data_IF_394399486208
#
_entry.id   IF_394399486208
#
_cell.length_a   1.000
_cell.length_b   1.000
_cell.length_c   1.000
_cell.angle_alpha   90.00
_cell.angle_beta   90.00
_cell.angle_gamma   90.00
#
_symmetry.space_group_name_H-M   'P 1'
#
loop_
_entity.id
_entity.type
_entity.pdbx_description
1 polymer ?
#
# COMPACT_ATOMS: atom_id res chain seq x y z
N UNK A 1 41.31 26.62 -64.55
CA UNK A 1 39.73 26.68 -63.81
C UNK A 1 38.85 25.04 -63.67
N UNK A 2 39.29 23.89 -64.30
CA UNK A 2 38.32 22.57 -64.78
C UNK A 2 38.90 21.73 -63.87
N UNK A 3 39.84 21.76 -62.83
CA UNK A 3 40.57 20.93 -62.26
C UNK A 3 39.93 21.21 -60.80
N UNK A 4 39.77 22.49 -60.07
CA UNK A 4 38.89 23.42 -59.40
C UNK A 4 37.58 22.34 -58.74
N UNK A 5 36.88 22.73 -60.19
CA UNK A 5 35.35 22.47 -60.54
C UNK A 5 35.12 20.52 -60.16
N UNK A 6 36.48 19.81 -60.49
CA UNK A 6 36.25 18.18 -60.81
C UNK A 6 36.30 18.19 -58.91
N UNK A 7 37.54 18.84 -58.33
CA UNK A 7 37.94 18.77 -56.93
C UNK A 7 36.39 19.05 -56.17
N UNK A 8 35.42 19.90 -56.63
CA UNK A 8 34.41 20.00 -56.12
C UNK A 8 33.18 19.09 -56.33
N UNK A 9 33.29 18.61 -57.36
CA UNK A 9 32.61 17.48 -57.42
C UNK A 9 32.37 16.24 -57.20
N UNK A 10 33.57 15.71 -56.81
CA UNK A 10 34.24 14.84 -56.24
C UNK A 10 33.99 14.67 -54.76
N UNK A 11 33.90 16.13 -54.10
CA UNK A 11 33.80 16.28 -52.90
C UNK A 11 32.02 16.16 -51.95
N UNK A 12 31.36 16.94 -53.05
CA UNK A 12 29.70 16.48 -53.15
C UNK A 12 29.14 15.25 -53.01
N UNK A 13 29.93 14.39 -54.06
CA UNK A 13 30.00 12.90 -54.20
C UNK A 13 30.24 11.71 -53.15
N UNK A 14 30.84 12.88 -52.32
CA UNK A 14 31.38 11.69 -51.13
C UNK A 14 30.27 12.04 -49.75
N UNK A 15 29.57 13.18 -49.76
CA UNK A 15 29.09 13.43 -48.59
C UNK A 15 27.73 12.62 -48.32
N UNK A 16 27.39 12.03 -49.53
CA UNK A 16 25.97 10.98 -49.90
C UNK A 16 26.20 9.49 -49.55
N UNK A 17 27.33 9.09 -49.37
CA UNK A 17 28.03 7.58 -48.30
C UNK A 17 27.78 7.54 -46.87
N UNK A 18 28.23 9.07 -46.24
CA UNK A 18 28.29 8.97 -45.00
C UNK A 18 26.88 9.53 -44.44
N UNK A 19 25.90 9.61 -45.09
CA UNK A 19 24.52 9.80 -44.52
C UNK A 19 23.72 8.60 -44.68
N UNK A 20 24.08 7.30 -45.06
CA UNK A 20 23.17 6.00 -44.62
C UNK A 20 22.97 5.72 -43.08
N UNK A 21 21.50 6.48 -42.63
CA UNK A 21 21.36 6.52 -41.33
C UNK A 21 20.59 5.03 -41.90
N UNK A 22 20.98 4.30 -40.96
CA UNK A 22 20.51 2.85 -40.68
C UNK A 22 19.04 2.87 -39.82
N UNK A 23 18.26 3.02 -40.09
CA UNK A 23 16.75 3.23 -40.12
C UNK A 23 16.47 1.62 -39.63
N UNK A 24 16.62 0.51 -38.39
CA UNK A 24 16.17 -0.47 -38.59
C UNK A 24 14.67 -0.82 -38.92
N UNK A 25 14.20 -1.66 -39.80
CA UNK A 25 13.32 -2.09 -40.25
C UNK A 25 12.21 -2.77 -38.92
N UNK A 26 12.27 -2.04 -37.98
CA UNK A 26 11.12 -2.71 -36.96
C UNK A 26 9.67 -3.01 -37.45
N UNK A 27 9.39 -4.12 -37.57
CA UNK A 27 8.02 -4.28 -38.04
C UNK A 27 6.80 -3.76 -36.91
N UNK A 28 5.29 -3.07 -37.78
CA UNK A 28 4.59 -2.48 -36.61
C UNK A 28 4.40 -3.20 -35.50
N UNK A 29 4.42 -4.38 -35.96
CA UNK A 29 4.45 -5.79 -34.82
C UNK A 29 5.10 -5.85 -33.69
N UNK A 30 6.41 -5.27 -33.87
CA UNK A 30 7.31 -5.80 -32.93
C UNK A 30 7.46 -4.38 -31.99
N UNK A 31 6.71 -3.67 -32.52
CA UNK A 31 6.54 -1.84 -31.64
C UNK A 31 5.64 -2.38 -30.93
N UNK A 32 4.38 -2.93 -32.01
CA UNK A 32 2.93 -2.95 -30.75
C UNK A 32 3.12 -4.04 -29.44
N UNK A 33 4.13 -5.07 -29.74
CA UNK A 33 4.21 -5.95 -28.69
C UNK A 33 4.96 -5.59 -27.86
N UNK A 34 6.27 -4.30 -28.02
CA UNK A 34 6.97 -3.75 -27.22
C UNK A 34 5.97 -2.86 -26.20
N UNK A 35 5.41 -1.74 -26.71
CA UNK A 35 4.73 -0.82 -26.22
C UNK A 35 3.57 -1.43 -24.99
N UNK A 36 3.03 -3.17 -25.59
CA UNK A 36 2.01 -3.72 -24.65
C UNK A 36 2.57 -4.10 -23.56
N UNK A 37 4.15 -4.86 -23.49
CA UNK A 37 5.12 -4.92 -22.88
C UNK A 37 5.09 -4.03 -21.34
N UNK A 38 5.86 -2.90 -22.47
CA UNK A 38 5.93 -1.72 -21.48
C UNK A 38 4.59 -1.38 -20.43
N UNK A 39 3.23 -1.13 -21.26
CA UNK A 39 2.46 -1.32 -20.61
C UNK A 39 2.12 -2.06 -19.30
N UNK A 40 1.94 -3.46 -19.49
CA UNK A 40 2.11 -4.05 -18.53
C UNK A 40 3.12 -3.87 -17.52
N UNK A 41 4.05 -3.51 -17.77
CA UNK A 41 5.54 -3.58 -16.78
C UNK A 41 4.80 -2.06 -15.73
N UNK A 42 4.29 -1.38 -16.36
CA UNK A 42 3.78 0.05 -15.60
C UNK A 42 2.50 -0.46 -14.42
N UNK A 43 1.75 -1.07 -15.59
CA UNK A 43 0.23 -1.84 -14.09
C UNK A 43 0.93 -2.44 -13.28
N UNK A 44 2.17 -3.54 -13.52
CA UNK A 44 3.04 -4.09 -12.48
C UNK A 44 3.38 -3.26 -11.14
N UNK A 45 4.28 -2.52 -12.16
CA UNK A 45 5.01 -1.09 -10.83
C UNK A 45 4.04 -0.56 -9.81
N UNK A 46 2.68 -0.26 -10.63
CA UNK A 46 1.76 0.31 -9.64
C UNK A 46 1.05 -0.90 -8.73
N UNK A 47 0.74 -1.94 -9.23
CA UNK A 47 0.61 -2.97 -8.78
C UNK A 47 1.73 -2.84 -7.37
N UNK A 48 2.53 -3.29 -7.64
CA UNK A 48 3.80 -3.17 -6.36
C UNK A 48 3.61 -2.10 -5.31
N UNK A 49 3.31 -1.34 -5.98
CA UNK A 49 3.77 0.46 -5.00
C UNK A 49 2.20 0.19 -4.06
N UNK A 50 1.55 -0.30 -4.35
CA UNK A 50 0.34 -0.65 -4.13
C UNK A 50 0.65 -1.96 -3.03
N UNK A 51 0.82 -2.83 -3.27
CA UNK A 51 1.23 -3.83 -2.32
C UNK A 51 2.38 -3.58 -1.19
N UNK A 52 3.27 -2.40 -1.68
CA UNK A 52 4.17 -1.60 -0.58
C UNK A 52 3.57 -0.81 0.60
N UNK A 53 2.40 0.01 0.05
CA UNK A 53 1.56 0.79 0.82
C UNK A 53 0.24 -0.30 2.05
N UNK A 54 -0.02 -1.00 1.34
CA UNK A 54 -0.73 -1.88 2.12
C UNK A 54 0.29 -2.56 3.46
N UNK A 55 1.59 -3.08 2.87
CA UNK A 55 2.25 -3.79 4.25
C UNK A 55 2.22 -2.69 5.32
N UNK A 56 2.57 -1.12 4.36
CA UNK A 56 3.35 -0.08 5.59
C UNK A 56 1.59 0.13 6.47
N UNK A 57 0.65 -0.24 5.83
CA UNK A 57 -1.23 0.03 6.28
C UNK A 57 -1.32 -1.14 7.52
N UNK A 58 -0.97 -2.50 7.21
CA UNK A 58 -0.55 -3.58 7.46
C UNK A 58 0.36 -3.55 9.38
N UNK A 59 1.68 -2.91 8.93
CA UNK A 59 2.28 -2.57 9.71
C UNK A 59 1.35 -2.01 11.26
N UNK A 60 0.70 -0.57 10.66
CA UNK A 60 0.20 0.06 11.31
C UNK A 60 -1.05 -0.84 12.31
N UNK A 61 -2.20 -1.56 11.16
CA UNK A 61 -2.94 -2.38 12.25
C UNK A 61 -2.22 -2.98 13.38
N UNK A 62 -0.98 -4.06 13.13
CA UNK A 62 -0.18 -4.55 14.10
C UNK A 62 -0.35 -3.59 15.57
N UNK A 63 0.75 -2.36 14.95
CA UNK A 63 0.85 -1.46 16.13
C UNK A 63 -0.53 -0.93 17.05
N UNK A 64 -1.49 -1.06 15.91
CA UNK A 64 -3.12 -0.41 16.99
C UNK A 64 -3.39 -1.67 17.17
N UNK A 65 -3.12 -3.09 17.27
CA UNK A 65 -3.59 -4.44 17.86
C UNK A 65 -3.06 -4.38 19.20
N UNK A 66 -1.66 -4.14 19.12
CA UNK A 66 -0.80 -3.98 20.60
C UNK A 66 -1.74 -2.74 21.56
N UNK A 67 -1.12 -1.98 20.91
CA UNK A 67 -2.30 -0.86 21.47
C UNK A 67 -3.64 -1.05 22.29
N UNK A 68 -4.62 -1.43 21.38
CA UNK A 68 -6.02 -2.58 21.81
C UNK A 68 -5.61 -3.30 22.89
N UNK A 69 -4.77 -4.23 22.98
CA UNK A 69 -5.11 -5.39 23.62
C UNK A 69 -4.35 -4.60 25.31
N UNK A 70 -2.99 -3.61 25.41
CA UNK A 70 -3.05 -2.85 26.38
C UNK A 70 -4.05 -2.60 26.93
N UNK A 71 -4.88 -1.47 25.91
CA UNK A 71 -5.88 -0.63 26.95
C UNK A 71 -6.99 -1.51 27.33
N UNK A 72 -7.35 -2.72 26.93
CA UNK A 72 -8.43 -3.91 27.06
C UNK A 72 -7.76 -4.43 27.85
N UNK A 73 -6.49 -4.58 28.23
CA UNK A 73 -5.74 -5.32 29.40
C UNK A 73 -6.31 -4.20 30.88
N UNK A 74 -6.17 -3.02 30.55
CA UNK A 74 -6.41 -2.12 31.63
C UNK A 74 -7.36 -2.03 32.23
N UNK A 75 -8.66 -1.65 31.11
CA UNK A 75 -10.01 -1.82 31.35
C UNK A 75 -10.58 -3.26 32.13
N UNK A 76 -10.39 -4.50 31.96
CA UNK A 76 -10.49 -5.55 32.76
C UNK A 76 -9.43 -5.52 34.04
N UNK A 77 -8.22 -5.21 34.29
CA UNK A 77 -8.04 -4.83 35.50
C UNK A 77 -8.93 -3.71 36.35
N UNK A 78 -9.31 -2.65 35.62
CA UNK A 78 -9.96 -1.67 36.40
C UNK A 78 -11.26 -2.11 36.63
N UNK A 79 -11.99 -2.91 36.30
CA UNK A 79 -13.24 -3.48 36.10
C UNK A 79 -12.97 -4.66 37.14
N UNK A 80 -12.04 -5.42 37.18
CA UNK A 80 -12.16 -6.45 38.41
C UNK A 80 -11.77 -6.07 39.81
N UNK A 81 -10.83 -4.63 39.57
CA UNK A 81 -10.64 -3.92 40.89
C UNK A 81 -11.51 -3.30 41.60
N UNK A 82 -12.87 -2.41 40.39
CA UNK A 82 -13.96 -2.44 40.63
C UNK A 82 -15.03 -3.03 41.51
N UNK A 83 -15.21 -4.56 41.01
CA UNK A 83 -16.08 -5.58 40.95
C UNK A 83 -15.72 -6.07 42.47
N UNK A 84 -14.20 -6.14 42.75
CA UNK A 84 -13.69 -7.08 43.95
C UNK A 84 -14.29 -5.93 45.19
N UNK A 85 -14.14 -4.25 44.87
CA UNK A 85 -14.38 -3.30 46.23
C UNK A 85 -15.79 -3.34 46.39
N UNK A 86 -16.54 -3.44 45.15
CA UNK A 86 -17.90 -3.65 45.36
C UNK A 86 -18.71 -4.73 46.30
N UNK A 87 -17.95 -6.10 45.91
CA UNK A 87 -17.75 -7.43 46.95
C UNK A 87 -17.23 -7.31 47.97
N UNK A 88 -16.36 -6.72 48.76
CA UNK A 88 -16.09 -5.96 50.25
C UNK A 88 -17.37 -5.49 50.65
N UNK A 89 -17.65 -4.49 49.83
CA UNK A 89 -18.92 -3.40 50.39
C UNK A 89 -20.49 -4.20 51.15
N UNK A 90 -20.05 -5.67 51.03
CA UNK A 90 -21.68 -6.63 51.03
C UNK A 90 -21.37 -7.05 52.68
N UNK A 91 -19.61 -6.67 53.43
CA UNK A 91 -19.22 -7.34 55.26
C UNK A 91 -18.99 -6.23 55.72
N UNK A 92 -20.03 -5.40 56.39
CA UNK A 92 -20.49 -4.73 57.16
C UNK A 92 -19.07 -3.78 57.69
N UNK A 93 -18.00 -3.58 56.53
CA UNK A 93 -16.96 -2.76 56.49
C UNK A 93 -17.86 -1.59 56.29
N UNK A 94 -17.42 -0.14 56.88
CA UNK A 94 -17.36 1.01 56.51
C UNK A 94 -16.70 1.39 55.27
N UNK A 95 -17.82 1.47 53.97
CA UNK A 95 -17.66 2.12 52.71
C UNK A 95 -16.83 3.24 52.25
N UNK A 96 -15.70 2.83 51.53
CA UNK A 96 -14.91 4.29 51.18
C UNK A 96 -15.24 4.80 50.25
N UNK A 97 -16.38 5.55 50.42
CA UNK A 97 -17.26 6.04 49.13
C UNK A 97 -15.98 6.96 47.73
N UNK A 98 -15.04 7.59 48.67
CA UNK A 98 -13.89 8.42 47.73
C UNK A 98 -13.73 7.20 47.00
N UNK A 99 -12.67 6.45 47.07
CA UNK A 99 -12.44 5.28 47.19
C UNK A 99 -13.20 4.54 46.16
N UNK A 100 -14.01 3.77 46.24
CA UNK A 100 -15.08 3.38 45.27
C UNK A 100 -15.02 4.38 44.03
N UNK A 101 -15.73 5.74 43.87
CA UNK A 101 -15.26 6.62 43.55
C UNK A 101 -14.39 7.13 42.50
N UNK A 102 -13.42 6.59 43.02
CA UNK A 102 -11.84 6.75 42.04
C UNK A 102 -11.91 6.03 41.44
N UNK A 103 -12.14 4.38 41.82
CA UNK A 103 -11.90 3.43 40.74
C UNK A 103 -13.20 3.60 39.97
N UNK A 104 -14.25 3.78 40.20
CA UNK A 104 -15.19 3.48 39.58
C UNK A 104 -15.15 4.43 38.08
N UNK A 105 -14.22 5.88 38.18
CA UNK A 105 -14.02 7.02 37.20
C UNK A 105 -13.00 6.29 36.45
N UNK A 106 -11.59 5.99 37.36
CA UNK A 106 -10.71 4.88 36.76
C UNK A 106 -11.11 3.70 35.24
N UNK A 107 -11.64 3.41 36.39
CA UNK A 107 -12.91 1.84 34.96
C UNK A 107 -13.28 2.76 34.40
N UNK A 108 -13.86 4.17 34.14
CA UNK A 108 -14.88 4.12 32.95
C UNK A 108 -13.77 4.96 32.22
N UNK A 109 -12.88 5.73 32.50
CA UNK A 109 -11.74 6.43 31.67
C UNK A 109 -11.09 5.08 31.12
N UNK A 110 -10.35 4.37 31.37
CA UNK A 110 -9.76 2.62 30.65
C UNK A 110 -10.73 1.98 29.39
N UNK A 111 -12.03 2.14 30.22
CA UNK A 111 -13.02 1.91 29.03
C UNK A 111 -13.46 2.49 28.32
N UNK A 112 -13.22 4.11 28.02
CA UNK A 112 -13.46 4.95 27.18
C UNK A 112 -12.12 5.20 26.19
N UNK A 113 -10.75 4.65 26.87
CA UNK A 113 -9.90 4.61 25.92
C UNK A 113 -9.59 3.69 25.21
N UNK A 114 -10.19 2.13 25.50
CA UNK A 114 -10.31 1.10 24.98
C UNK A 114 -11.34 1.22 23.95
N UNK A 115 -12.15 1.53 23.81
CA UNK A 115 -13.25 1.87 22.69
C UNK A 115 -12.60 2.69 21.53
N UNK A 116 -11.93 4.24 21.96
CA UNK A 116 -11.20 5.12 21.27
C UNK A 116 -9.99 4.22 20.66
N UNK A 117 -9.50 3.11 21.20
CA UNK A 117 -8.59 2.35 20.54
C UNK A 117 -8.94 1.21 19.76
N UNK A 118 -10.18 0.84 20.20
CA UNK A 118 -11.09 -0.39 19.17
C UNK A 118 -11.00 0.57 17.66
N UNK A 119 -11.54 2.00 18.19
CA UNK A 119 -12.61 2.69 16.90
C UNK A 119 -11.49 2.89 16.05
N UNK A 120 -9.83 2.90 16.21
CA UNK A 120 -8.65 3.23 15.65
C UNK A 120 -8.31 2.52 14.65
N UNK A 121 -8.31 1.01 15.35
CA UNK A 121 -8.17 0.00 14.89
C UNK A 121 -8.89 -0.54 14.01
N UNK A 122 -10.22 -0.15 13.81
CA UNK A 122 -11.47 -0.73 12.53
C UNK A 122 -11.44 0.45 11.57
N UNK A 123 -10.72 1.32 12.00
CA UNK A 123 -10.71 2.48 11.18
C UNK A 123 -9.01 2.50 10.34
N UNK A 124 -8.43 1.62 10.72
CA UNK A 124 -6.83 1.61 9.98
C UNK A 124 -7.49 0.16 9.32
N UNK A 125 -8.15 -0.74 9.71
CA UNK A 125 -8.39 -2.71 8.83
C UNK A 125 -9.17 -1.84 7.67
N UNK A 126 -10.18 -0.84 7.95
CA UNK A 126 -10.97 -0.37 6.70
C UNK A 126 -9.84 0.66 5.27
N UNK A 127 -9.25 1.04 5.69
CA UNK A 127 -7.73 1.35 4.95
C UNK A 127 -7.20 0.17 4.35
N UNK A 128 -6.70 -1.00 4.89
CA UNK A 128 -6.12 -1.88 4.26
C UNK A 128 -7.56 -2.49 3.55
N UNK A 129 -8.24 -2.81 3.60
CA UNK A 129 -9.23 -3.26 3.06
C UNK A 129 -9.69 -2.54 1.66
N UNK A 130 -9.62 -1.46 1.45
CA UNK A 130 -10.18 -0.61 0.42
C UNK A 130 -8.53 -0.56 -0.55
N UNK A 131 -7.79 -0.69 -0.22
CA UNK A 131 -6.25 -0.80 -0.34
C UNK A 131 -6.03 -2.37 -1.41
N UNK A 132 -6.85 -3.37 -0.59
CA UNK A 132 -6.73 -4.63 -1.47
C UNK A 132 -7.59 -4.67 -2.28
N UNK A 133 -9.43 -3.86 -2.29
CA UNK A 133 -9.71 -3.92 -3.36
C UNK A 133 -9.60 -3.04 -4.44
N UNK A 134 -8.31 -2.17 -4.69
CA UNK A 134 -7.59 -1.46 -5.50
C UNK A 134 -7.17 -2.28 -6.48
N UNK A 135 -5.85 -3.07 -5.32
CA UNK A 135 -4.95 -4.05 -5.99
C UNK A 135 -5.60 -4.90 -6.78
N UNK A 136 -6.82 -5.68 -6.56
CA UNK A 136 -7.34 -6.65 -7.15
C UNK A 136 -8.18 -6.06 -8.21
N UNK A 137 -9.05 -4.76 -8.47
CA UNK A 137 -8.72 -4.02 -9.13
C UNK A 137 -7.78 -4.30 -10.42
N UNK A 138 -6.98 -3.67 -10.24
CA UNK A 138 -5.22 -3.73 -11.16
C UNK A 138 -5.28 -4.92 -11.62
N UNK A 139 -5.03 -5.74 -10.60
CA UNK A 139 -4.62 -7.17 -11.00
C UNK A 139 -5.18 -8.07 -12.15
N UNK A 140 -7.12 -7.41 -11.95
CA UNK A 140 -8.13 -7.80 -13.22
C UNK A 140 -7.62 -6.96 -14.51
N UNK A 141 -7.19 -6.05 -14.53
CA UNK A 141 -7.09 -5.06 -15.70
C UNK A 141 -5.32 -6.32 -16.26
N UNK A 142 -4.47 -6.34 -15.79
CA UNK A 142 -3.35 -7.24 -16.05
C UNK A 142 -3.48 -8.71 -16.55
N UNK A 143 -4.69 -9.24 -15.50
CA UNK A 143 -5.32 -10.00 -16.56
C UNK A 143 -5.69 -10.51 -18.18
N UNK A 144 -6.54 -8.91 -18.24
CA UNK A 144 -6.87 -8.65 -19.63
C UNK A 144 -5.54 -8.74 -20.40
N UNK A 145 -4.53 -7.90 -20.20
CA UNK A 145 -3.57 -7.70 -21.19
C UNK A 145 -2.60 -8.43 -21.26
N UNK A 146 -2.60 -9.63 -21.06
CA UNK A 146 -1.46 -10.67 -20.90
C UNK A 146 -1.94 -11.17 -22.39
N UNK A 147 -0.53 -11.04 -23.56
CA UNK A 147 -0.60 -11.38 -24.27
C UNK A 147 -0.53 -12.44 -24.27
N UNK A 148 -1.50 -13.56 -24.91
CA UNK A 148 -1.41 -14.90 -25.36
C UNK A 148 -0.29 -15.23 -26.38
N UNK A 149 1.32 -15.47 -25.90
CA UNK A 149 2.17 -15.69 -26.65
C UNK A 149 1.98 -17.06 -27.34
N UNK A 150 1.44 -16.85 -28.28
CA UNK A 150 0.80 -17.95 -29.18
C UNK A 150 2.09 -18.42 -30.02
N UNK A 151 3.64 -19.26 -29.52
CA UNK A 151 4.37 -19.30 -30.76
C UNK A 151 3.97 -20.35 -31.32
N UNK A 152 3.46 -20.30 -32.83
CA UNK A 152 3.12 -20.86 -33.88
C UNK A 152 4.31 -21.52 -34.36
N UNK A 153 4.79 -22.65 -34.55
CA UNK A 153 5.77 -24.18 -34.73
C UNK A 153 6.05 -23.93 -36.09
#
# INVERSE_FOLDING_TARGET
MKGILFLNLLLLFSLSLLAQTYTPKVSRDSLGVLNSRVSVLKINMEVLEMKIKESEEEMEVEKLRLKLMETNGDAKVSAERTSANSAKTGTDEAVDLKAMQKLSKKAKSDSDDAIKALERFNKQISKVEKLRMEIQAEERKLSYLKPWVAFHK
#
